data_IF_906475861985
#
_entry.id   IF_906475861985
#
_cell.length_a   1.000
_cell.length_b   1.000
_cell.length_c   1.000
_cell.angle_alpha   90.00
_cell.angle_beta   90.00
_cell.angle_gamma   90.00
#
_symmetry.space_group_name_H-M   'P 1'
#
loop_
_entity.id
_entity.type
_entity.pdbx_description
1 polymer ?
#
# COMPACT_ATOMS: atom_id res chain seq x y z
N UNK A 1 -9.72 -34.50 56.70
CA UNK A 1 -9.10 -35.10 55.22
C UNK A 1 -9.57 -34.21 54.52
N UNK A 2 -8.71 -33.43 53.91
CA UNK A 2 -8.99 -31.91 53.05
C UNK A 2 -8.17 -32.63 51.84
N UNK A 3 -8.53 -33.66 50.33
CA UNK A 3 -8.53 -33.36 49.09
C UNK A 3 -8.25 -32.40 48.59
N UNK A 4 -6.75 -32.30 48.57
CA UNK A 4 -6.47 -30.79 47.04
C UNK A 4 -6.90 -31.53 46.45
N UNK A 5 -7.62 -30.85 45.31
CA UNK A 5 -7.91 -31.10 43.75
C UNK A 5 -6.58 -30.83 43.21
N UNK A 6 -5.70 -31.26 42.52
CA UNK A 6 -4.61 -30.92 41.76
C UNK A 6 -5.11 -30.02 40.46
N UNK A 7 -5.09 -28.99 40.52
CA UNK A 7 -5.80 -28.62 39.14
C UNK A 7 -4.87 -28.54 38.17
N UNK A 8 -4.83 -29.44 37.63
CA UNK A 8 -3.83 -29.77 36.46
C UNK A 8 -3.88 -28.65 35.43
N UNK A 9 -3.13 -27.90 35.95
CA UNK A 9 -2.84 -26.07 35.26
C UNK A 9 -2.16 -26.95 33.46
N UNK A 10 -2.85 -26.91 32.88
CA UNK A 10 -2.14 -27.17 31.68
C UNK A 10 -0.96 -26.47 30.98
N UNK A 11 0.19 -26.94 31.25
CA UNK A 11 1.74 -26.12 30.84
C UNK A 11 1.25 -26.08 29.51
N UNK A 12 1.17 -24.60 28.65
CA UNK A 12 1.13 -24.61 27.48
C UNK A 12 2.41 -25.07 26.87
N UNK A 13 2.82 -26.18 26.63
CA UNK A 13 4.02 -26.72 25.80
C UNK A 13 4.71 -25.02 25.35
N UNK A 14 6.00 -24.79 25.55
CA UNK A 14 6.54 -23.39 25.61
C UNK A 14 7.62 -24.18 24.10
N UNK A 15 7.38 -25.08 23.34
CA UNK A 15 7.66 -25.26 22.08
C UNK A 15 7.81 -24.63 21.24
N UNK A 16 8.12 -24.34 20.10
CA UNK A 16 8.68 -23.14 19.38
C UNK A 16 6.97 -23.50 18.09
N UNK A 17 6.94 -24.83 17.95
CA UNK A 17 6.17 -25.04 17.27
C UNK A 17 4.68 -24.96 17.46
N UNK A 18 4.44 -25.04 18.64
CA UNK A 18 2.84 -24.73 19.29
C UNK A 18 2.64 -22.99 19.55
N UNK A 19 3.73 -22.16 19.65
CA UNK A 19 3.53 -20.76 19.22
C UNK A 19 3.61 -19.86 17.46
N UNK A 20 4.44 -21.20 16.63
CA UNK A 20 4.11 -21.04 15.53
C UNK A 20 2.59 -21.22 15.15
N UNK A 21 2.15 -22.45 15.58
CA UNK A 21 0.68 -22.90 15.14
C UNK A 21 -0.41 -21.66 15.93
N UNK A 22 -0.01 -20.64 16.66
CA UNK A 22 -0.92 -20.47 17.61
C UNK A 22 -0.82 -19.00 16.39
N UNK A 23 0.64 -18.09 16.11
CA UNK A 23 0.89 -17.22 15.32
C UNK A 23 0.04 -17.10 13.94
N UNK A 24 0.23 -18.62 13.03
CA UNK A 24 -0.35 -18.90 12.17
C UNK A 24 -1.91 -18.52 12.04
N UNK A 25 -2.29 -19.14 13.38
CA UNK A 25 -3.94 -19.22 13.57
C UNK A 25 -4.28 -17.89 14.02
N UNK A 26 -4.00 -16.50 14.63
CA UNK A 26 -3.88 -15.67 14.85
C UNK A 26 -4.10 -14.94 13.44
N UNK A 27 -3.11 -14.82 12.78
CA UNK A 27 -2.92 -14.13 11.39
C UNK A 27 -3.68 -14.73 10.31
N UNK A 28 -4.42 -16.11 10.78
CA UNK A 28 -5.71 -16.37 9.57
C UNK A 28 -6.95 -16.30 9.86
N UNK A 29 -7.04 -16.13 11.21
CA UNK A 29 -8.14 -15.45 11.92
C UNK A 29 -8.95 -13.97 11.41
N UNK A 30 -7.14 -13.12 11.25
CA UNK A 30 -7.55 -11.38 11.11
C UNK A 30 -8.27 -11.11 9.86
N UNK A 31 -9.05 -10.44 10.15
CA UNK A 31 -9.67 -9.51 8.89
C UNK A 31 -9.13 -8.64 8.60
N UNK A 32 -7.90 -8.04 9.34
CA UNK A 32 -6.89 -6.59 8.77
C UNK A 32 -5.46 -7.13 9.07
N UNK A 33 -4.39 -7.12 8.29
CA UNK A 33 -3.14 -7.43 8.63
C UNK A 33 -2.88 -6.81 9.98
N UNK A 34 -2.29 -7.30 10.26
CA UNK A 34 -1.60 -7.68 12.35
C UNK A 34 -0.24 -6.64 12.24
N UNK A 35 0.13 -5.83 12.97
CA UNK A 35 1.48 -5.62 13.49
C UNK A 35 2.06 -6.59 14.70
N UNK A 36 3.64 -6.43 14.82
CA UNK A 36 4.07 -7.15 15.68
C UNK A 36 4.20 -7.12 16.83
N UNK A 37 2.91 -6.05 17.72
CA UNK A 37 2.63 -5.43 19.17
C UNK A 37 0.66 -5.85 18.99
N UNK A 38 0.21 -6.30 17.86
CA UNK A 38 -0.63 -6.61 18.25
C UNK A 38 -0.75 -8.63 18.60
N UNK A 39 -0.02 -9.19 17.22
CA UNK A 39 0.37 -10.39 17.22
C UNK A 39 0.89 -10.75 19.35
N UNK A 40 1.56 -10.33 19.45
CA UNK A 40 2.80 -10.33 20.56
C UNK A 40 1.34 -9.92 21.99
N UNK A 41 0.16 -9.25 21.83
CA UNK A 41 -0.99 -9.06 22.67
C UNK A 41 -1.76 -10.57 22.70
N UNK A 42 -2.01 -10.79 21.77
CA UNK A 42 -2.86 -11.65 21.27
C UNK A 42 -2.04 -13.43 21.91
N UNK A 43 -0.90 -13.83 21.53
CA UNK A 43 -0.33 -14.92 21.96
C UNK A 43 -0.17 -14.96 23.12
N UNK A 44 -0.76 -14.37 24.35
CA UNK A 44 -0.09 -14.72 25.41
C UNK A 44 1.31 -15.12 26.05
N UNK A 45 1.84 -15.77 25.04
CA UNK A 45 3.17 -16.29 25.71
C UNK A 45 4.05 -15.46 25.31
N UNK A 46 5.59 -15.47 25.91
CA UNK A 46 6.66 -15.19 26.12
C UNK A 46 7.65 -15.65 25.11
N UNK A 47 7.23 -15.27 23.72
CA UNK A 47 7.74 -16.14 22.73
C UNK A 47 8.66 -15.33 21.61
N UNK A 48 9.52 -15.04 20.77
CA UNK A 48 9.88 -14.27 20.12
C UNK A 48 9.37 -14.23 18.24
N UNK A 49 8.13 -13.73 18.70
CA UNK A 49 7.18 -13.32 17.19
C UNK A 49 8.01 -13.15 15.88
N UNK A 50 8.98 -11.69 16.15
CA UNK A 50 10.21 -11.85 14.71
C UNK A 50 10.45 -12.86 14.35
N UNK A 51 11.10 -13.82 14.98
CA UNK A 51 11.94 -15.43 14.55
C UNK A 51 10.58 -16.03 14.15
N UNK A 52 9.54 -16.36 14.80
CA UNK A 52 8.86 -17.15 14.38
C UNK A 52 7.53 -16.66 12.99
N UNK A 53 7.60 -15.16 13.05
CA UNK A 53 7.33 -14.80 11.54
C UNK A 53 7.91 -15.39 10.48
N UNK A 54 9.81 -14.71 10.81
CA UNK A 54 10.42 -15.35 9.48
C UNK A 54 10.48 -16.87 9.56
N UNK A 55 10.28 -17.87 10.21
CA UNK A 55 10.39 -19.33 10.11
C UNK A 55 8.80 -19.34 9.21
N UNK A 56 7.61 -18.97 9.45
CA UNK A 56 5.94 -18.94 8.58
C UNK A 56 6.31 -18.56 7.17
N UNK A 57 7.18 -17.03 7.11
CA UNK A 57 7.34 -16.88 6.06
C UNK A 57 7.72 -17.52 4.87
N UNK A 58 9.20 -17.92 5.54
CA UNK A 58 9.68 -19.42 4.80
C UNK A 58 9.19 -20.67 4.33
N UNK A 59 8.24 -21.22 5.33
CA UNK A 59 7.00 -22.60 5.46
C UNK A 59 6.42 -22.18 4.49
N UNK A 60 5.85 -20.67 4.09
CA UNK A 60 5.00 -20.60 2.85
C UNK A 60 5.30 -19.95 1.69
N UNK A 61 6.58 -19.89 1.34
CA UNK A 61 7.14 -18.99 0.63
C UNK A 61 6.73 -19.69 -1.02
N UNK A 62 6.60 -21.27 -0.72
CA UNK A 62 6.41 -21.99 -1.93
C UNK A 62 4.69 -22.27 -1.83
N UNK A 63 3.80 -21.86 -1.35
CA UNK A 63 2.79 -22.73 -0.93
C UNK A 63 1.67 -21.95 -2.02
N UNK A 64 0.14 -22.08 -1.98
CA UNK A 64 -1.13 -21.50 -2.32
C UNK A 64 -1.45 -20.10 -1.60
N UNK A 65 -1.01 -19.75 -0.63
CA UNK A 65 -0.59 -18.87 -0.02
C UNK A 65 0.47 -18.45 0.79
N UNK A 66 0.75 -17.30 0.77
CA UNK A 66 2.64 -16.53 1.04
C UNK A 66 1.83 -15.61 2.32
N UNK A 67 2.64 -16.15 3.24
CA UNK A 67 2.92 -14.71 4.24
C UNK A 67 3.87 -13.67 4.05
N UNK A 68 3.22 -12.34 4.24
CA UNK A 68 4.18 -10.94 3.97
C UNK A 68 3.65 -10.07 4.39
N UNK A 69 4.99 -8.86 4.74
CA UNK A 69 4.90 -8.17 5.31
C UNK A 69 5.00 -6.55 4.71
N UNK A 70 3.79 -6.15 4.70
CA UNK A 70 3.76 -4.63 3.95
C UNK A 70 3.45 -3.55 5.03
N UNK A 71 4.09 -2.16 5.17
CA UNK A 71 3.91 -1.31 6.20
C UNK A 71 4.36 -1.80 7.50
N UNK A 72 4.48 -2.58 7.97
CA UNK A 72 5.04 -3.65 9.05
C UNK A 72 4.38 -4.37 9.16
N UNK A 73 2.65 -4.35 8.53
CA UNK A 73 1.63 -5.33 9.28
C UNK A 73 1.72 -6.82 8.51
N UNK A 74 2.01 -8.10 8.85
CA UNK A 74 1.45 -9.34 8.57
C UNK A 74 0.30 -9.94 7.89
N UNK A 75 0.47 -9.93 7.60
CA UNK A 75 -0.99 -11.24 6.55
C UNK A 75 -0.46 -11.77 5.67
N UNK A 76 -1.34 -13.17 5.34
CA UNK A 76 -1.50 -13.78 4.25
C UNK A 76 -1.88 -13.57 3.17
N UNK A 77 -1.67 -13.51 1.99
CA UNK A 77 -1.71 -13.43 0.71
C UNK A 77 -1.84 -14.58 -0.27
N UNK A 78 -2.76 -14.60 -1.35
CA UNK A 78 -2.56 -15.43 -2.47
C UNK A 78 -1.16 -15.00 -3.26
N UNK A 79 -0.04 -15.69 -3.72
CA UNK A 79 0.78 -15.46 -4.64
C UNK A 79 0.14 -14.82 -6.14
N UNK A 80 0.58 -14.25 -6.75
CA UNK A 80 0.00 -13.51 -7.65
C UNK A 80 0.00 -14.19 -9.28
N UNK A 81 0.71 -15.56 -9.10
CA UNK A 81 0.83 -16.35 -10.25
C UNK A 81 -0.52 -17.32 -10.18
N UNK A 82 -1.30 -17.35 -8.72
CA UNK A 82 -2.87 -17.83 -8.58
C UNK A 82 -3.88 -17.42 -8.99
N UNK A 83 -3.56 -15.76 -9.29
CA UNK A 83 -4.65 -15.01 -8.92
C UNK A 83 -5.78 -15.32 -10.32
N UNK A 84 -5.45 -15.87 -11.27
CA UNK A 84 -5.80 -15.94 -12.17
C UNK A 84 -7.00 -17.33 -11.98
N UNK A 85 -7.09 -18.17 -11.22
CA UNK A 85 -8.00 -19.39 -10.62
C UNK A 85 -8.72 -18.78 -9.33
N UNK A 86 -8.45 -17.56 -8.93
CA UNK A 86 -9.59 -16.59 -7.64
C UNK A 86 -10.57 -16.12 -8.53
N UNK A 87 -10.19 -15.47 -9.69
CA UNK A 87 -10.99 -14.78 -10.77
C UNK A 87 -12.50 -15.45 -11.29
N UNK A 88 -13.35 -15.96 -10.38
CA UNK A 88 -14.29 -16.53 -10.32
C UNK A 88 -15.73 -16.00 -10.61
N UNK A 89 -15.47 -14.57 -10.32
CA UNK A 89 -16.00 -13.51 -10.40
C UNK A 89 -15.67 -12.46 -10.81
N UNK A 90 -15.73 -11.49 -11.90
CA UNK A 90 -15.94 -10.31 -12.72
C UNK A 90 -16.85 -9.51 -11.79
N UNK A 91 -16.60 -9.20 -10.79
CA UNK A 91 -16.92 -7.81 -10.29
C UNK A 91 -16.12 -7.01 -11.06
N UNK A 92 -16.99 -5.96 -11.93
CA UNK A 92 -16.78 -4.94 -12.76
C UNK A 92 -16.06 -4.29 -11.59
N UNK A 93 -14.91 -3.81 -11.05
CA UNK A 93 -13.98 -2.67 -10.45
C UNK A 93 -14.49 -1.41 -11.32
N UNK A 94 -14.69 -0.70 -11.18
CA UNK A 94 -15.02 0.68 -11.79
C UNK A 94 -13.99 0.80 -11.94
N UNK A 95 -12.70 1.15 -12.83
CA UNK A 95 -12.11 1.60 -13.52
C UNK A 95 -11.84 2.58 -12.90
N UNK A 96 -10.39 3.06 -12.64
CA UNK A 96 -10.29 4.52 -11.63
C UNK A 96 -10.12 5.57 -13.10
N UNK A 97 -10.99 6.95 -13.28
CA UNK A 97 -10.78 7.62 -14.33
C UNK A 97 -9.65 8.36 -14.41
N UNK A 98 -8.88 8.98 -15.48
CA UNK A 98 -8.00 9.32 -16.03
C UNK A 98 -7.61 10.56 -14.53
N UNK A 99 -8.48 11.26 -14.70
CA UNK A 99 -8.29 12.36 -13.64
C UNK A 99 -8.26 11.92 -12.32
N UNK A 100 -8.69 10.56 -11.90
CA UNK A 100 -8.24 10.22 -10.32
C UNK A 100 -6.83 9.14 -10.67
N UNK A 101 -6.15 8.48 -11.43
CA UNK A 101 -4.57 8.52 -11.83
C UNK A 101 -4.16 9.37 -11.25
N UNK A 102 -3.90 10.54 -12.37
CA UNK A 102 -3.41 11.66 -11.94
C UNK A 102 -3.46 12.39 -10.99
N UNK A 103 -4.59 12.56 -10.03
CA UNK A 103 -4.45 13.03 -8.77
C UNK A 103 -4.01 12.16 -7.76
N UNK A 104 -4.04 11.34 -7.77
CA UNK A 104 -3.35 9.82 -6.87
C UNK A 104 -1.74 9.94 -7.14
N UNK A 105 -1.25 10.02 -8.31
CA UNK A 105 0.07 9.85 -8.67
C UNK A 105 1.12 11.64 -7.67
N UNK A 106 0.01 12.29 -8.16
CA UNK A 106 0.37 13.88 -7.81
C UNK A 106 0.55 13.38 -5.86
N UNK A 107 -0.45 13.27 -5.19
CA UNK A 107 -0.57 13.16 -3.88
C UNK A 107 0.92 12.45 -3.37
N UNK A 108 0.61 10.85 -4.16
CA UNK A 108 2.13 10.23 -3.87
C UNK A 108 3.12 10.72 -4.03
N UNK A 109 3.56 11.69 -4.80
CA UNK A 109 4.72 12.14 -5.04
C UNK A 109 4.89 13.62 -4.21
N UNK A 110 3.96 14.58 -4.06
CA UNK A 110 4.26 15.20 -3.42
C UNK A 110 3.54 15.84 -2.07
N UNK A 111 2.78 14.55 -1.06
CA UNK A 111 2.63 15.04 -0.17
C UNK A 111 3.51 15.18 1.05
N UNK A 112 2.52 16.10 2.36
CA UNK A 112 1.54 16.64 2.20
C UNK A 112 0.84 17.83 0.92
N UNK A 113 -0.39 17.70 0.38
CA UNK A 113 -0.56 18.20 -0.82
C UNK A 113 -1.82 18.77 -0.75
N UNK A 114 -2.60 19.93 -0.69
CA UNK A 114 -3.52 20.68 -0.98
C UNK A 114 -4.53 20.32 -2.51
N UNK A 115 -5.44 20.20 -2.65
CA UNK A 115 -6.28 20.35 -3.14
C UNK A 115 -5.94 21.44 -4.88
N UNK A 116 -5.68 22.98 -4.17
CA UNK A 116 -5.15 24.12 -5.04
C UNK A 116 -3.73 23.92 -5.50
N UNK A 117 -3.33 22.93 -4.81
CA UNK A 117 -1.27 22.56 -5.42
C UNK A 117 -1.92 21.55 -6.59
N UNK A 118 -2.62 20.40 -5.98
CA UNK A 118 -3.30 19.22 -6.85
C UNK A 118 -3.62 19.68 -8.47
N UNK A 119 -4.45 21.01 -8.17
CA UNK A 119 -5.39 21.59 -9.40
C UNK A 119 -3.41 22.49 -10.33
N UNK A 120 -2.75 22.67 -9.43
CA UNK A 120 -2.14 23.55 -10.01
C UNK A 120 -0.66 22.66 -10.62
N UNK A 121 -0.60 21.67 -10.27
CA UNK A 121 0.10 20.66 -10.70
C UNK A 121 -0.19 20.28 -12.09
N UNK A 122 -1.86 20.00 -12.06
CA UNK A 122 -2.22 19.19 -13.12
C UNK A 122 -2.59 20.30 -14.49
N UNK A 123 -2.52 21.50 -13.89
CA UNK A 123 -2.60 22.68 -15.11
C UNK A 123 -4.28 22.67 -15.44
N UNK A 124 -5.16 22.13 -14.37
CA UNK A 124 -6.69 21.88 -14.72
C UNK A 124 -7.58 21.58 -13.27
N UNK A 125 -8.64 22.05 -13.34
CA UNK A 125 -9.28 21.88 -12.13
C UNK A 125 -9.82 20.47 -12.10
N UNK A 126 -10.03 19.38 -10.87
CA UNK A 126 -11.06 18.65 -11.09
C UNK A 126 -12.20 18.19 -10.31
N UNK A 127 -13.30 17.61 -10.29
CA UNK A 127 -14.30 17.73 -9.70
C UNK A 127 -13.99 17.12 -8.51
N UNK A 128 -15.04 16.87 -7.64
CA UNK A 128 -15.28 16.75 -6.28
C UNK A 128 -15.33 15.17 -6.22
N UNK A 129 -15.67 14.12 -6.85
CA UNK A 129 -16.29 12.86 -6.96
C UNK A 129 -14.23 12.16 -7.60
N UNK A 130 -13.45 12.92 -8.13
CA UNK A 130 -12.39 12.53 -8.13
C UNK A 130 -11.46 12.38 -6.86
N UNK A 131 -11.19 13.30 -6.08
CA UNK A 131 -10.67 13.18 -4.72
C UNK A 131 -11.57 11.84 -3.79
N UNK A 132 -13.18 12.21 -4.13
CA UNK A 132 -13.58 11.93 -3.45
C UNK A 132 -13.64 10.00 -3.55
N UNK A 133 -13.51 9.32 -4.33
CA UNK A 133 -12.75 7.83 -4.76
C UNK A 133 -11.71 7.60 -4.25
N UNK A 134 -10.88 8.84 -4.17
CA UNK A 134 -9.59 7.83 -3.57
C UNK A 134 -9.95 8.04 -1.83
N UNK A 135 -10.68 9.05 -1.15
CA UNK A 135 -10.99 8.72 -0.07
C UNK A 135 -11.43 7.39 0.53
N UNK A 136 -12.84 7.44 -0.83
CA UNK A 136 -13.93 5.89 -0.65
C UNK A 136 -12.95 4.67 -0.74
N UNK A 137 -12.02 4.42 -1.48
CA UNK A 137 -10.65 3.37 -1.39
C UNK A 137 -9.79 3.75 -0.37
N UNK A 138 -9.66 4.27 0.20
CA UNK A 138 -8.58 4.78 1.55
C UNK A 138 -7.38 4.60 0.99
N UNK A 139 -7.36 5.15 -0.22
CA UNK A 139 -6.17 5.46 -0.59
C UNK A 139 -5.17 6.26 -0.05
N UNK A 140 -6.38 7.68 0.33
CA UNK A 140 -6.11 8.86 0.35
C UNK A 140 -6.82 9.30 1.83
N UNK A 141 -5.71 9.93 3.15
CA UNK A 141 -6.55 10.85 3.74
C UNK A 141 -6.03 12.04 3.96
N UNK A 142 -6.70 12.57 4.79
CA UNK A 142 -6.49 14.35 5.03
C UNK A 142 -5.40 14.29 5.99
N UNK A 143 -4.78 14.96 6.45
CA UNK A 143 -3.79 15.30 7.06
C UNK A 143 -2.81 16.08 7.21
N UNK A 144 -4.45 16.91 8.42
CA UNK A 144 -3.97 18.28 8.83
C UNK A 144 -4.51 19.70 8.10
N UNK A 145 -4.33 21.10 8.05
CA UNK A 145 -4.24 22.13 7.76
C UNK A 145 -3.08 22.78 7.10
N UNK A 146 -3.06 23.32 5.78
CA UNK A 146 -1.32 24.10 5.76
C UNK A 146 -1.57 25.37 6.28
N UNK A 147 -0.47 25.74 6.78
CA UNK A 147 -0.42 27.20 7.89
C UNK A 147 -0.69 28.35 6.81
N UNK A 148 -1.60 28.52 5.68
CA UNK A 148 -1.68 29.56 4.94
C UNK A 148 -2.84 30.15 5.01
N UNK A 149 -2.92 31.67 4.52
CA UNK A 149 -4.80 32.01 4.32
C UNK A 149 -5.54 31.13 3.92
N UNK A 150 -6.70 30.66 4.73
CA UNK A 150 -7.84 29.75 4.27
C UNK A 150 -7.16 28.36 4.90
N UNK A 151 -6.19 28.18 5.48
CA UNK A 151 -6.01 26.99 5.83
C UNK A 151 -6.72 25.92 5.50
N UNK A 152 -5.92 25.70 3.86
CA UNK A 152 -6.72 24.66 3.09
C UNK A 152 -6.53 23.05 3.80
N UNK A 153 -6.75 21.70 3.26
CA UNK A 153 -6.73 20.78 3.83
C UNK A 153 -6.06 20.04 2.71
N UNK A 154 -4.70 19.20 3.90
CA UNK A 154 -3.55 18.75 3.06
C UNK A 154 -4.36 17.06 3.13
N UNK A 155 -3.64 16.56 2.05
CA UNK A 155 -3.70 14.69 1.63
C UNK A 155 -2.63 14.30 1.51
N UNK A 156 -2.38 13.25 2.13
CA UNK A 156 -1.67 12.06 2.11
C UNK A 156 -2.24 10.25 2.12
N UNK A 157 -0.74 9.77 1.49
CA UNK A 157 -1.37 8.03 1.28
C UNK A 157 -1.55 7.46 2.42
N UNK A 158 -1.91 6.28 2.64
CA UNK A 158 -2.30 5.68 3.78
C UNK A 158 -1.67 4.50 3.76
N UNK A 159 -1.89 3.59 4.43
CA UNK A 159 -1.08 2.02 4.62
C UNK A 159 -1.89 1.39 3.55
N UNK A 160 -3.25 1.31 3.46
CA UNK A 160 -4.52 0.55 2.08
C UNK A 160 -3.47 0.99 0.82
N UNK A 161 -3.03 2.39 0.38
CA UNK A 161 -2.42 2.25 -0.48
C UNK A 161 -1.44 1.74 -0.82
N UNK A 162 0.04 1.62 0.29
CA UNK A 162 0.90 0.60 0.28
C UNK A 162 0.59 -0.69 0.37
N UNK A 163 -0.67 -0.99 0.66
CA UNK A 163 -0.87 -2.22 1.04
C UNK A 163 -1.10 -2.56 -0.41
N UNK A 164 -2.20 -1.80 -1.22
CA UNK A 164 -2.99 -2.36 -2.32
C UNK A 164 -1.46 -1.94 -3.77
N UNK A 165 -0.63 -1.41 -3.68
CA UNK A 165 0.33 -1.41 -4.27
C UNK A 165 1.32 -1.78 -3.81
N UNK A 166 1.60 -3.39 -3.57
CA UNK A 166 2.34 -4.11 -2.28
C UNK A 166 4.08 -3.46 -1.74
N UNK A 167 3.75 -2.33 -1.74
CA UNK A 167 4.93 -1.04 -1.44
C UNK A 167 5.16 -1.14 -0.09
N UNK A 168 6.54 -1.68 0.38
CA UNK A 168 6.61 -1.52 2.26
C UNK A 168 6.65 0.00 2.36
N UNK A 169 7.03 1.07 1.54
CA UNK A 169 7.29 2.56 2.53
C UNK A 169 7.12 3.03 1.00
N UNK A 170 6.81 4.66 0.98
CA UNK A 170 6.57 5.35 -0.35
C UNK A 170 7.91 5.69 -0.86
N UNK A 171 9.28 5.46 -0.57
CA UNK A 171 10.28 5.34 -1.05
C UNK A 171 10.73 4.12 -1.85
N UNK A 172 9.95 3.46 -1.98
CA UNK A 172 10.03 1.68 -3.06
C UNK A 172 9.44 2.53 -4.56
N UNK A 173 8.54 3.44 -4.60
CA UNK A 173 8.67 3.98 -5.70
C UNK A 173 9.51 4.48 -6.48
N UNK A 174 9.56 4.15 -7.73
CA UNK A 174 10.35 4.66 -8.86
C UNK A 174 11.00 6.08 -8.84
N UNK A 175 12.36 6.52 -8.55
CA UNK A 175 12.70 8.17 -9.00
C UNK A 175 12.83 8.25 -10.62
N UNK A 176 12.64 9.78 -10.75
CA UNK A 176 12.52 9.81 -12.52
C UNK A 176 13.97 8.77 -13.07
N UNK A 177 15.17 8.79 -12.16
CA UNK A 177 16.25 8.19 -13.10
C UNK A 177 15.67 6.57 -13.50
N UNK A 178 15.19 6.08 -12.56
CA UNK A 178 14.70 4.86 -12.73
C UNK A 178 13.56 4.59 -13.53
N UNK A 179 12.40 5.52 -13.97
CA UNK A 179 11.30 5.72 -15.20
C UNK A 179 12.36 5.95 -16.09
N UNK A 180 13.13 6.96 -16.14
CA UNK A 180 13.72 6.71 -17.75
C UNK A 180 14.62 5.65 -17.95
N UNK A 181 15.63 5.17 -17.18
CA UNK A 181 16.20 3.87 -17.38
C UNK A 181 15.06 2.93 -17.78
N UNK A 182 13.72 2.81 -17.47
CA UNK A 182 12.92 1.89 -17.69
C UNK A 182 12.38 2.28 -19.36
N UNK A 183 12.71 3.43 -19.66
CA UNK A 183 11.82 3.93 -20.80
C UNK A 183 10.67 4.22 -20.93
N UNK A 184 10.29 4.31 -19.39
CA UNK A 184 8.85 4.88 -19.46
C UNK A 184 8.91 6.42 -19.77
N UNK A 185 9.81 7.39 -19.42
CA UNK A 185 9.94 8.88 -19.68
C UNK A 185 11.46 9.54 -20.47
N UNK A 186 10.92 10.48 -21.34
CA UNK A 186 11.91 10.66 -22.21
C UNK A 186 12.98 11.45 -21.32
N UNK A 187 14.25 11.76 -20.99
CA UNK A 187 15.05 12.25 -20.30
C UNK A 187 15.63 13.34 -20.97
N UNK A 188 14.91 13.90 -22.07
CA UNK A 188 15.60 15.14 -22.21
C UNK A 188 14.29 16.08 -22.40
N UNK A 189 13.32 15.70 -21.41
CA UNK A 189 12.07 16.73 -21.40
C UNK A 189 11.60 16.54 -20.10
N UNK A 190 12.11 16.03 -18.60
CA UNK A 190 11.74 15.91 -17.62
C UNK A 190 12.94 16.48 -16.64
N UNK A 191 12.08 18.07 -16.05
CA UNK A 191 12.88 18.81 -15.03
C UNK A 191 12.76 17.74 -13.80
N UNK A 192 13.93 16.95 -13.17
CA UNK A 192 14.19 16.15 -11.77
C UNK A 192 13.64 17.03 -10.91
N UNK A 193 12.85 18.44 -10.64
CA UNK A 193 12.20 19.04 -9.96
C UNK A 193 11.03 18.89 -9.52
N UNK A 194 10.83 17.50 -11.03
CA UNK A 194 8.92 17.37 -10.85
C UNK A 194 9.17 16.43 -9.80
N UNK A 195 10.05 15.95 -9.17
CA UNK A 195 9.76 14.38 -8.21
C UNK A 195 10.18 14.82 -6.91
N UNK A 196 10.49 16.06 -6.54
CA UNK A 196 11.14 15.83 -5.15
C UNK A 196 10.81 17.33 -4.36
N UNK A 197 10.64 18.67 -5.27
CA UNK A 197 10.76 20.13 -4.58
C UNK A 197 9.40 20.95 -4.71
N UNK A 198 7.90 20.31 -5.32
CA UNK A 198 7.04 20.82 -5.32
C UNK A 198 6.47 22.19 -6.48
N UNK A 199 7.83 22.84 -7.36
CA UNK A 199 8.27 23.63 -8.38
C UNK A 199 7.71 23.42 -9.84
N UNK A 200 6.67 23.20 -10.00
CA UNK A 200 6.44 22.78 -11.39
C UNK A 200 6.18 23.71 -12.77
N UNK A 201 6.44 23.08 -13.72
CA UNK A 201 6.44 23.50 -15.63
C UNK A 201 6.28 25.49 -15.92
N UNK A 202 7.60 25.68 -16.16
CA UNK A 202 7.58 26.63 -17.34
C UNK A 202 7.12 25.62 -18.43
N UNK A 203 6.00 26.19 -19.03
CA UNK A 203 5.58 26.35 -20.20
C UNK A 203 6.54 25.37 -21.40
N UNK A 204 6.34 24.71 -22.11
CA UNK A 204 6.68 23.76 -23.42
C UNK A 204 5.77 22.86 -24.13
N UNK A 205 5.09 22.80 -24.41
CA UNK A 205 4.38 22.05 -25.31
C UNK A 205 2.84 21.08 -24.89
N UNK A 206 1.62 21.13 -24.85
CA UNK A 206 0.69 20.39 -24.55
C UNK A 206 0.61 18.81 -24.89
N UNK A 207 1.64 18.28 -26.34
CA UNK A 207 2.13 17.26 -26.70
C UNK A 207 3.00 16.05 -25.94
N UNK A 208 3.34 16.63 -24.41
CA UNK A 208 4.23 16.29 -23.44
C UNK A 208 3.41 16.06 -22.88
N UNK A 209 2.72 16.63 -22.15
CA UNK A 209 1.98 16.19 -20.48
C UNK A 209 1.56 15.22 -20.98
N UNK A 210 0.51 14.88 -22.21
CA UNK A 210 0.12 14.01 -22.24
C UNK A 210 0.81 12.32 -21.90
N UNK A 211 2.27 12.28 -22.65
CA UNK A 211 3.53 11.48 -22.52
C UNK A 211 3.61 10.92 -21.17
N UNK A 212 3.82 12.07 -20.15
CA UNK A 212 4.16 11.04 -18.50
C UNK A 212 3.09 10.97 -18.27
N UNK A 213 1.65 11.03 -18.11
CA UNK A 213 0.54 10.79 -17.52
C UNK A 213 0.09 9.30 -18.10
N UNK A 214 0.15 9.06 -19.32
CA UNK A 214 0.04 8.16 -20.23
C UNK A 214 1.16 6.82 -19.17
N UNK A 215 2.34 7.37 -18.99
CA UNK A 215 3.67 6.16 -18.59
C UNK A 215 3.00 5.95 -17.31
N UNK A 216 2.47 6.84 -16.19
CA UNK A 216 1.99 6.64 -15.13
C UNK A 216 0.70 5.79 -14.74
N UNK A 217 -0.03 6.37 -16.12
CA UNK A 217 -1.46 5.17 -15.99
C UNK A 217 -1.29 3.87 -16.84
N UNK A 218 0.04 3.53 -17.76
CA UNK A 218 0.50 2.56 -18.25
C UNK A 218 0.96 1.88 -16.78
N UNK A 219 2.21 2.12 -15.76
CA UNK A 219 2.24 1.73 -14.75
C UNK A 219 0.93 1.29 -13.79
N UNK A 220 0.16 2.16 -13.31
CA UNK A 220 -0.79 1.65 -12.56
C UNK A 220 -1.68 1.10 -12.81
N UNK A 221 -1.67 0.88 -14.46
CA UNK A 221 -2.71 -0.20 -15.37
C UNK A 221 -1.94 -1.55 -15.57
N UNK A 222 -0.39 -1.72 -14.86
CA UNK A 222 0.41 -2.88 -14.96
C UNK A 222 0.21 -3.57 -13.95
N UNK A 223 0.69 -2.35 -12.73
CA UNK A 223 -0.15 -3.12 -11.47
C UNK A 223 -1.36 -3.52 -11.43
N UNK A 224 -2.27 -2.68 -11.69
CA UNK A 224 -4.00 -3.36 -11.44
C UNK A 224 -3.67 -4.74 -12.40
N UNK A 225 -3.42 -4.31 -13.42
CA UNK A 225 -3.30 -5.87 -14.73
C UNK A 225 -2.49 -7.06 -13.79
N UNK A 226 -1.12 -6.85 -13.35
CA UNK A 226 -0.47 -8.07 -13.03
C UNK A 226 -1.66 -8.59 -11.72
N UNK A 227 -2.43 -7.89 -10.99
CA UNK A 227 -3.85 -8.52 -10.46
C UNK A 227 -4.67 -9.28 -11.20
N UNK A 228 -4.74 -8.75 -12.30
CA UNK A 228 -5.86 -9.47 -12.93
C UNK A 228 -5.24 -11.27 -14.49
N UNK A 229 -3.61 -11.19 -14.06
CA UNK A 229 -3.21 -11.83 -15.08
C UNK A 229 -2.65 -13.58 -13.35
#
# INVERSE_FOLDING_TARGET
>A
MNKKKNLNILKFPTNIIEAERQVEAILFAAEEPLDLESIQTRLKAKANVPKILKSLENQYKNRGINLICIANKWSFRTPSNLSKLMNLETSTQKKLSKAAIETLAIIVYHQPVTRSEIEEIRGVSFGTGTLEILLELNWVRPSGRKNVPGKPIQYVTTDEFLSHFNLQKLSDLPNVEELTSAGLIDSGNVDSSIFGTGKFFKEKNDEKKENIYSNIDDMLNRSLKSEEE
#
